data_IF_458231336797
#
_entry.id   IF_458231336797
#
_cell.length_a   1.000
_cell.length_b   1.000
_cell.length_c   1.000
_cell.angle_alpha   90.00
_cell.angle_beta   90.00
_cell.angle_gamma   90.00
#
_symmetry.space_group_name_H-M   'P 1'
#
loop_
_entity.id
_entity.type
_entity.pdbx_description
1 polymer ?
#
# COMPACT_ATOMS: atom_id res chain seq x y z
N UNK A 1 12.39 0.08 1.43
CA UNK A 1 11.48 -0.89 0.96
C UNK A 1 10.40 -1.16 2.42
N UNK A 2 9.22 -1.54 2.06
CA UNK A 2 8.36 -1.96 3.03
C UNK A 2 9.05 -3.58 3.22
N UNK A 3 9.28 -3.65 4.85
CA UNK A 3 10.32 -4.29 5.53
C UNK A 3 8.86 -5.89 4.98
N UNK A 4 8.15 -6.08 4.19
CA UNK A 4 6.72 -7.28 3.96
C UNK A 4 6.40 -7.56 2.73
N UNK A 5 7.68 -7.08 1.69
CA UNK A 5 7.79 -7.76 0.17
C UNK A 5 6.21 -7.20 -0.64
N UNK A 6 5.48 -6.42 0.47
CA UNK A 6 3.91 -5.24 -0.26
C UNK A 6 4.61 -4.86 -1.51
N UNK A 7 6.25 -4.48 -1.68
CA UNK A 7 6.70 -3.72 -3.49
C UNK A 7 5.79 -4.23 -4.41
N UNK A 8 6.09 -5.15 -4.45
CA UNK A 8 5.55 -6.03 -5.67
C UNK A 8 4.15 -5.96 -6.31
N UNK A 9 3.41 -6.38 -5.04
CA UNK A 9 1.94 -5.76 -5.21
C UNK A 9 1.61 -4.45 -5.55
N UNK A 10 2.28 -3.51 -4.89
CA UNK A 10 2.63 -1.88 -5.07
C UNK A 10 2.70 -1.62 -6.81
N UNK A 11 3.82 -2.08 -7.04
CA UNK A 11 4.10 -2.34 -8.89
C UNK A 11 2.94 -2.43 -9.36
N UNK A 12 2.75 -3.67 -9.21
CA UNK A 12 1.47 -4.36 -10.30
C UNK A 12 0.00 -3.61 -10.02
N UNK A 13 -0.18 -2.84 -9.05
CA UNK A 13 -1.49 -1.85 -8.63
C UNK A 13 -1.01 -0.59 -10.29
N UNK A 14 0.31 -0.33 -10.09
CA UNK A 14 0.50 0.68 -10.76
C UNK A 14 0.25 0.49 -12.03
N UNK A 15 0.49 -0.94 -12.49
CA UNK A 15 0.48 -1.15 -14.17
C UNK A 15 -0.96 -1.20 -14.67
N UNK A 16 -1.81 -2.13 -14.10
CA UNK A 16 -3.00 -2.04 -13.52
C UNK A 16 -3.66 -0.39 -13.98
N UNK A 17 -3.16 0.36 -13.13
CA UNK A 17 -3.74 1.73 -12.87
C UNK A 17 -3.37 2.73 -14.33
N UNK A 18 -2.13 2.51 -14.33
CA UNK A 18 -1.82 3.20 -16.07
C UNK A 18 -2.25 2.97 -16.99
N UNK A 19 -2.64 1.46 -17.17
CA UNK A 19 -3.14 0.60 -17.94
C UNK A 19 -4.39 1.19 -18.71
N UNK A 20 -4.92 1.06 -17.28
CA UNK A 20 -6.85 1.70 -17.35
C UNK A 20 -6.44 2.91 -17.43
N UNK A 21 -5.74 3.86 -17.05
CA UNK A 21 -5.81 5.46 -18.03
C UNK A 21 -5.39 5.57 -19.19
N UNK A 22 -4.80 4.77 -19.54
CA UNK A 22 -3.99 4.49 -20.89
C UNK A 22 -5.05 4.67 -21.62
N UNK A 23 -5.84 3.48 -21.70
CA UNK A 23 -7.08 2.55 -22.22
C UNK A 23 -8.54 3.43 -22.50
N UNK A 24 -8.42 4.47 -21.53
CA UNK A 24 -9.40 5.37 -21.49
C UNK A 24 -9.14 6.73 -22.44
N UNK A 25 -7.67 7.15 -22.78
CA UNK A 25 -7.30 7.97 -23.26
C UNK A 25 -7.93 7.90 -24.69
N UNK A 26 -8.34 8.83 -25.00
CA UNK A 26 -8.50 9.38 -27.10
C UNK A 26 -7.01 9.49 -27.58
N UNK A 27 -7.03 8.98 -28.70
CA UNK A 27 -5.16 9.14 -29.57
C UNK A 27 -4.86 10.24 -29.86
N UNK A 28 -5.77 11.85 -29.63
CA UNK A 28 -5.99 12.71 -30.24
C UNK A 28 -4.71 13.82 -30.09
N UNK A 29 -3.96 13.81 -29.21
CA UNK A 29 -3.34 15.13 -28.01
C UNK A 29 -2.23 14.77 -27.43
N UNK A 30 -1.19 14.70 -27.64
CA UNK A 30 0.02 14.54 -27.02
C UNK A 30 0.04 15.40 -25.66
N UNK A 31 -0.63 16.78 -25.76
CA UNK A 31 -0.89 17.29 -24.34
C UNK A 31 -1.65 16.91 -23.26
N UNK A 32 -1.81 15.91 -23.61
CA UNK A 32 -2.86 15.15 -22.43
C UNK A 32 -2.04 13.61 -21.81
N UNK A 33 -0.93 14.08 -22.40
CA UNK A 33 0.04 12.36 -21.78
C UNK A 33 0.05 13.22 -19.75
N UNK A 34 0.26 14.74 -19.83
CA UNK A 34 1.20 15.08 -18.58
C UNK A 34 -0.28 15.32 -17.46
N UNK A 35 -1.37 15.47 -18.03
CA UNK A 35 -2.65 15.76 -17.58
C UNK A 35 -2.92 14.08 -16.71
N UNK A 36 -3.01 12.70 -17.81
CA UNK A 36 -2.84 11.67 -17.51
C UNK A 36 -1.93 11.12 -16.06
N UNK A 37 -0.70 11.67 -16.44
CA UNK A 37 0.14 11.25 -15.25
C UNK A 37 -0.14 12.02 -14.13
N UNK A 38 -0.75 13.20 -14.05
CA UNK A 38 -0.87 14.11 -12.91
C UNK A 38 -2.33 13.34 -12.26
N UNK A 39 -2.85 12.74 -12.92
CA UNK A 39 -4.47 11.95 -12.58
C UNK A 39 -3.61 10.98 -11.68
N UNK A 40 -2.96 10.00 -12.57
CA UNK A 40 -2.34 9.01 -11.94
C UNK A 40 -1.64 9.27 -10.52
N UNK A 41 -1.02 10.17 -10.59
CA UNK A 41 -0.34 10.80 -9.42
C UNK A 41 -1.61 10.76 -8.00
N UNK A 42 -2.19 11.70 -8.25
CA UNK A 42 -3.44 12.22 -7.37
C UNK A 42 -4.31 10.74 -6.77
N UNK A 43 -4.29 9.75 -7.45
CA UNK A 43 -5.31 8.51 -7.33
C UNK A 43 -3.94 7.67 -6.20
N UNK A 44 -2.72 7.67 -6.85
CA UNK A 44 -1.99 6.86 -6.27
C UNK A 44 -1.17 7.48 -5.19
N UNK A 45 -0.57 8.18 -5.05
CA UNK A 45 0.07 8.87 -4.10
C UNK A 45 -0.23 9.00 -2.52
N UNK A 46 -1.71 9.50 -1.87
CA UNK A 46 -2.10 9.08 -1.09
C UNK A 46 -2.03 7.77 -0.38
N UNK A 47 -1.81 6.24 -1.74
CA UNK A 47 -1.98 4.90 -0.79
C UNK A 47 -0.43 4.52 -0.63
N UNK A 48 0.14 5.13 -1.60
CA UNK A 48 1.85 4.98 -0.95
C UNK A 48 2.35 5.63 -0.26
N UNK A 49 2.02 6.66 0.07
CA UNK A 49 2.09 7.50 1.22
C UNK A 49 1.61 6.87 2.66
N UNK A 50 0.69 6.26 2.50
CA UNK A 50 0.50 5.50 4.00
C UNK A 50 0.87 4.30 3.69
N UNK A 51 1.05 3.23 2.84
CA UNK A 51 2.07 2.26 2.75
C UNK A 51 3.10 2.01 3.02
N UNK A 52 4.12 3.00 2.86
CA UNK A 52 4.87 3.78 3.21
C UNK A 52 5.35 4.44 4.97
N UNK A 53 3.91 5.11 5.45
CA UNK A 53 4.19 5.29 6.64
C UNK A 53 4.14 4.17 7.67
N UNK A 54 3.15 3.44 7.05
CA UNK A 54 2.95 1.75 8.14
C UNK A 54 4.31 0.85 7.72
N UNK A 55 5.05 1.07 7.02
CA UNK A 55 6.15 0.01 6.81
C UNK A 55 7.55 1.03 7.88
N UNK A 56 7.69 1.99 7.41
CA UNK A 56 8.29 2.81 8.81
C UNK A 56 7.93 2.47 10.24
N UNK A 57 6.88 2.88 10.82
CA UNK A 57 6.09 2.16 11.72
C UNK A 57 6.22 0.83 12.47
N UNK A 58 6.34 -0.21 11.25
CA UNK A 58 6.37 -1.63 11.66
C UNK A 58 7.92 -1.22 12.30
N UNK A 59 8.94 -1.05 11.32
CA UNK A 59 10.43 -1.35 11.63
C UNK A 59 10.59 -0.64 12.73
N UNK A 60 10.08 0.20 12.84
CA UNK A 60 10.49 1.09 14.35
C UNK A 60 10.15 0.33 15.67
N UNK A 61 9.24 -0.43 15.31
CA UNK A 61 8.32 -1.20 16.22
C UNK A 61 8.75 -2.63 16.60
N UNK A 62 9.39 -2.92 15.87
CA UNK A 62 10.75 -3.86 16.16
C UNK A 62 12.02 -3.87 15.87
N UNK A 63 12.54 -2.85 15.82
CA UNK A 63 14.08 -2.59 15.66
C UNK A 63 14.71 -2.77 17.34
N UNK A 64 13.66 -1.70 18.17
CA UNK A 64 13.99 -1.64 19.66
C UNK A 64 13.35 -1.92 20.90
N UNK A 65 13.16 -3.42 20.29
CA UNK A 65 12.26 -4.03 21.43
C UNK A 65 13.19 -4.76 22.29
N UNK A 66 13.32 -4.28 23.36
CA UNK A 66 13.75 -5.25 24.64
C UNK A 66 13.39 -6.64 25.20
N UNK A 67 14.43 -7.53 25.57
CA UNK A 67 14.48 -8.80 25.80
C UNK A 67 13.67 -9.38 26.45
N UNK A 68 12.75 -9.16 27.47
CA UNK A 68 11.53 -8.84 28.43
C UNK A 68 10.40 -8.99 27.61
N UNK A 69 10.31 -7.39 27.19
CA UNK A 69 9.25 -6.80 26.21
C UNK A 69 8.75 -7.88 24.98
N UNK A 70 9.62 -8.58 24.50
CA UNK A 70 9.88 -9.53 23.75
C UNK A 70 9.10 -10.95 23.56
N UNK A 71 9.58 -11.36 25.13
CA UNK A 71 8.77 -12.58 25.83
C UNK A 71 7.62 -11.93 25.90
N UNK A 72 7.42 -11.12 26.84
CA UNK A 72 5.80 -10.47 27.32
C UNK A 72 4.95 -10.70 26.06
N UNK A 73 5.72 -9.89 24.39
CA UNK A 73 4.60 -9.87 23.19
C UNK A 73 4.81 -11.15 22.97
N UNK A 74 5.32 -12.20 23.00
CA UNK A 74 5.51 -14.05 22.40
C UNK A 74 4.22 -14.32 23.26
N UNK A 75 3.97 -14.33 24.67
CA UNK A 75 2.94 -15.39 25.18
C UNK A 75 1.45 -14.24 24.77
N UNK A 76 1.68 -12.98 24.41
CA UNK A 76 0.23 -12.11 24.43
C UNK A 76 -0.03 -11.71 22.43
N UNK A 77 0.79 -12.85 21.83
CA UNK A 77 0.71 -12.66 20.60
C UNK A 77 -0.45 -13.64 19.65
N UNK A 78 -1.38 -14.64 20.42
CA UNK A 78 -2.60 -14.89 20.23
C UNK A 78 -3.59 -13.68 20.34
N UNK A 79 -3.34 -12.75 21.62
CA UNK A 79 -4.61 -11.95 21.82
C UNK A 79 -4.53 -10.33 20.75
N UNK A 80 -3.15 -10.40 20.31
CA UNK A 80 -2.87 -9.50 19.32
C UNK A 80 -3.40 -9.41 17.99
N UNK A 81 -3.04 -11.05 17.46
CA UNK A 81 -3.53 -11.57 16.50
C UNK A 81 -4.63 -11.61 16.11
N UNK A 82 -5.81 -12.00 17.38
CA UNK A 82 -7.16 -12.05 17.62
C UNK A 82 -7.90 -10.13 17.24
N UNK A 83 -7.11 -9.54 17.89
CA UNK A 83 -7.53 -7.90 17.45
C UNK A 83 -7.09 -7.36 16.89
N UNK A 84 -6.20 -7.62 16.23
CA UNK A 84 -5.80 -6.95 14.59
C UNK A 84 -5.66 -7.37 13.29
N UNK A 85 -6.44 -8.94 13.57
CA UNK A 85 -6.65 -9.78 12.26
C UNK A 85 -7.38 -8.93 11.20
N UNK A 86 -8.74 -8.18 11.84
CA UNK A 86 -9.57 -7.82 11.03
C UNK A 86 -9.14 -6.05 10.43
N UNK A 87 -8.12 -6.14 10.81
CA UNK A 87 -7.12 -4.48 10.50
C UNK A 87 -6.36 -4.90 9.34
N UNK A 88 -5.80 -6.30 9.46
CA UNK A 88 -4.69 -6.90 8.54
C UNK A 88 -5.87 -7.16 7.17
N UNK A 89 -6.66 -7.81 7.28
CA UNK A 89 -7.54 -8.42 5.82
C UNK A 89 -8.03 -6.70 5.12
N UNK A 90 -8.85 -5.75 6.06
CA UNK A 90 -8.73 -4.18 5.26
C UNK A 90 -7.88 -3.60 4.58
N UNK A 91 -6.37 -3.95 4.77
CA UNK A 91 -5.08 -3.52 4.29
C UNK A 91 -4.68 -4.32 2.93
N UNK A 92 -5.33 -5.67 2.84
CA UNK A 92 -4.94 -6.26 1.85
C UNK A 92 -6.19 -6.84 0.63
N UNK A 93 -7.11 -5.83 1.16
CA UNK A 93 -8.57 -6.04 0.32
C UNK A 93 -8.42 -4.82 -0.72
N UNK A 94 -7.52 -3.74 -0.65
CA UNK A 94 -7.65 -2.70 -1.81
C UNK A 94 -7.42 -3.33 -2.99
N UNK A 95 -8.65 -3.01 -4.08
CA UNK A 95 -8.78 -3.57 -5.21
C UNK A 95 -8.85 -2.17 -6.55
N UNK A 96 -7.50 -2.49 -6.85
CA UNK A 96 -7.22 -1.13 -7.69
C UNK A 96 -8.54 -0.92 -9.05
N UNK A 97 -9.31 -1.69 -9.62
CA UNK A 97 -10.19 -2.23 -10.33
C UNK A 97 -11.32 -1.30 -10.17
N UNK A 98 -11.96 -1.19 -8.51
CA UNK A 98 -13.06 -0.47 -8.34
C UNK A 98 -12.48 1.32 -7.86
N UNK A 99 -11.49 1.14 -8.11
CA UNK A 99 -11.22 3.06 -8.71
C UNK A 99 -12.04 4.09 -9.47
N UNK A 100 -12.80 4.79 -8.97
CA UNK A 100 -12.92 5.95 -10.31
C UNK A 100 -12.22 6.01 -11.06
N UNK A 101 -11.83 6.06 -12.74
CA UNK A 101 -10.71 6.69 -13.24
C UNK A 101 -11.85 8.14 -14.00
#
# INVERSE_FOLDING_TARGET
MPPQGQSVGICLDDVILLSRLLAKRQPTAASDVAALFTRYDSLRRPHVTKAHKLAIKRFENVKDISWLAFKIREWFLWLVLLLFAKQFSAESEYDVLKEEL
#
